data_IF_028586664129
#
_entry.id   IF_028586664129
#
_cell.length_a   1.000
_cell.length_b   1.000
_cell.length_c   1.000
_cell.angle_alpha   90.00
_cell.angle_beta   90.00
_cell.angle_gamma   90.00
#
_symmetry.space_group_name_H-M   'P 1'
#
loop_
_entity.id
_entity.type
_entity.pdbx_description
1 polymer ?
#
# COMPACT_ATOMS: atom_id res chain seq x y z
N UNK A 1 -15.27 20.90 19.91
CA UNK A 1 -15.19 21.76 18.82
C UNK A 1 -15.64 21.14 17.90
N UNK A 2 -16.89 22.07 17.32
CA UNK A 2 -17.30 21.10 16.01
C UNK A 2 -16.78 21.21 14.64
N UNK A 3 -16.77 20.37 14.01
CA UNK A 3 -15.98 20.64 12.49
C UNK A 3 -17.35 20.87 11.64
N UNK A 4 -17.11 22.08 10.83
CA UNK A 4 -18.37 21.81 10.28
C UNK A 4 -18.41 21.00 9.21
N UNK A 5 -18.91 21.41 8.11
CA UNK A 5 -19.22 20.51 6.78
C UNK A 5 -17.81 20.47 6.15
N UNK A 6 -17.25 19.16 5.53
CA UNK A 6 -15.77 19.37 4.73
C UNK A 6 -16.28 18.61 3.66
N UNK A 7 -16.00 19.76 2.21
CA UNK A 7 -15.71 18.87 1.54
C UNK A 7 -15.01 17.88 1.04
N UNK A 8 -15.17 16.40 0.45
CA UNK A 8 -14.62 14.76 0.18
C UNK A 8 -14.01 14.84 -0.85
N UNK A 9 -13.04 14.78 -1.37
CA UNK A 9 -13.00 14.07 -2.77
C UNK A 9 -13.80 12.75 -3.59
N UNK A 10 -14.29 12.15 -2.56
CA UNK A 10 -15.00 11.25 -2.64
C UNK A 10 -15.90 11.35 -2.05
N UNK A 11 -17.04 10.51 -3.23
CA UNK A 11 -18.33 10.12 -2.49
C UNK A 11 -18.80 9.53 -1.34
N UNK A 12 -18.79 9.56 -0.31
CA UNK A 12 -18.57 8.95 0.70
C UNK A 12 -20.41 8.51 0.92
N UNK A 13 -21.25 9.25 0.56
CA UNK A 13 -22.28 9.16 0.54
C UNK A 13 -22.88 7.65 -0.03
N UNK A 14 -22.50 7.43 -1.42
CA UNK A 14 -22.31 6.58 -1.94
C UNK A 14 -21.89 5.06 -1.78
N UNK A 15 -20.37 5.23 -1.03
CA UNK A 15 -20.09 4.02 -0.75
C UNK A 15 -20.61 3.56 0.99
N UNK A 16 -21.14 4.33 1.45
CA UNK A 16 -21.42 3.84 2.71
C UNK A 16 -23.18 3.75 3.36
N UNK A 17 -24.03 4.01 1.57
CA UNK A 17 -25.69 3.65 1.64
C UNK A 17 -25.63 2.20 1.78
N UNK A 18 -26.67 1.99 2.93
CA UNK A 18 -27.30 1.23 3.59
C UNK A 18 -26.61 0.41 4.45
N UNK A 19 -25.50 1.14 5.16
CA UNK A 19 -24.86 1.08 6.23
C UNK A 19 -24.86 1.88 7.45
N UNK A 20 -24.69 1.52 8.62
CA UNK A 20 -24.71 2.44 9.55
C UNK A 20 -23.05 2.72 10.01
N UNK A 21 -22.71 4.05 10.24
CA UNK A 21 -21.40 4.39 10.34
C UNK A 21 -21.12 4.38 12.34
N UNK A 22 -20.64 3.96 12.47
CA UNK A 22 -20.20 3.33 13.84
C UNK A 22 -19.19 4.38 14.14
N UNK A 23 -18.16 4.48 13.60
CA UNK A 23 -17.22 5.53 14.25
C UNK A 23 -16.47 6.17 12.43
N UNK A 24 -15.87 8.06 12.99
CA UNK A 24 -14.90 8.24 12.15
C UNK A 24 -13.76 8.79 12.58
N UNK A 25 -12.47 8.33 12.17
CA UNK A 25 -11.05 8.62 12.68
C UNK A 25 -10.13 9.67 11.34
N UNK A 26 -10.07 10.95 11.89
CA UNK A 26 -9.60 11.90 10.40
C UNK A 26 -7.97 11.70 10.83
N UNK A 27 -7.15 11.49 10.00
CA UNK A 27 -5.62 11.38 9.91
C UNK A 27 -5.12 12.55 8.89
N UNK A 28 -3.92 12.86 9.31
CA UNK A 28 -3.32 13.95 8.27
C UNK A 28 -1.94 13.04 8.10
N UNK A 29 -1.95 12.61 6.37
CA UNK A 29 -0.61 12.11 6.04
C UNK A 29 -0.08 12.74 5.20
N UNK A 30 1.45 12.92 4.87
CA UNK A 30 1.62 13.43 3.80
C UNK A 30 1.52 15.11 3.22
N UNK A 31 0.78 15.72 4.57
CA UNK A 31 -0.02 16.88 3.94
C UNK A 31 -1.61 16.96 3.63
N UNK A 32 -2.30 16.05 3.22
CA UNK A 32 -3.33 15.43 3.28
C UNK A 32 -4.56 14.92 4.24
N UNK A 33 -5.77 15.63 4.14
CA UNK A 33 -6.18 14.69 5.32
C UNK A 33 -7.19 13.94 4.95
N UNK A 34 -7.75 12.66 5.58
CA UNK A 34 -8.11 11.37 5.54
C UNK A 34 -9.08 11.10 6.18
N UNK A 35 -10.63 10.80 6.09
CA UNK A 35 -11.48 10.13 6.90
C UNK A 35 -11.81 8.50 6.86
N UNK A 36 -11.40 7.86 7.75
CA UNK A 36 -11.91 6.61 8.02
C UNK A 36 -13.28 6.36 8.63
N UNK A 37 -13.59 5.64 7.88
CA UNK A 37 -15.56 5.29 8.28
C UNK A 37 -15.32 4.03 8.44
N UNK A 38 -15.79 3.73 9.97
CA UNK A 38 -16.04 2.32 10.19
C UNK A 38 -17.70 2.26 9.82
N UNK A 39 -18.25 1.10 9.31
CA UNK A 39 -19.35 0.97 8.89
C UNK A 39 -19.73 -0.56 9.78
N UNK A 40 -21.34 -0.74 9.70
CA UNK A 40 -21.56 -2.04 10.07
C UNK A 40 -22.19 -2.14 9.02
N UNK A 41 -22.50 -2.97 8.68
CA UNK A 41 -23.59 -3.57 7.36
C UNK A 41 -23.76 -5.01 7.52
N UNK A 42 -24.82 -5.69 7.34
CA UNK A 42 -25.02 -7.09 6.74
C UNK A 42 -24.09 -7.73 6.42
N UNK A 43 -23.43 -8.74 6.12
CA UNK A 43 -22.15 -9.86 5.59
C UNK A 43 -22.99 -9.79 4.04
N UNK A 44 -22.55 -9.47 3.17
CA UNK A 44 -23.12 -9.57 1.58
C UNK A 44 -23.18 -11.57 1.71
N UNK A 45 -24.05 -11.67 1.06
CA UNK A 45 -24.02 -13.36 0.83
C UNK A 45 -23.07 -13.87 -0.62
N UNK A 46 -21.96 -13.74 -0.66
CA UNK A 46 -21.00 -13.97 -1.41
C UNK A 46 -21.46 -15.47 -1.80
N UNK A 47 -22.10 -15.37 -3.48
CA UNK A 47 -22.06 -16.40 -4.17
C UNK A 47 -20.42 -16.79 -4.84
N UNK A 48 -19.92 -17.62 -4.21
CA UNK A 48 -18.63 -18.70 -3.96
C UNK A 48 -18.94 -18.95 -5.61
N UNK A 49 -17.93 -18.65 -6.14
CA UNK A 49 -17.96 -18.71 -8.41
C UNK A 49 -16.90 -20.12 -7.41
N UNK A 50 -16.88 -21.40 -8.50
CA UNK A 50 -16.27 -22.55 -8.51
C UNK A 50 -14.71 -21.94 -9.06
N UNK A 51 -13.42 -22.23 -7.50
CA UNK A 51 -12.32 -21.87 -8.00
C UNK A 51 -11.48 -23.07 -8.55
N UNK A 52 -10.46 -22.22 -9.07
CA UNK A 52 -9.75 -23.29 -9.44
C UNK A 52 -8.59 -24.21 -7.83
N UNK A 53 -8.04 -25.16 -8.53
CA UNK A 53 -7.81 -25.83 -7.01
C UNK A 53 -6.77 -25.21 -6.04
N UNK A 54 -5.58 -25.79 -5.53
CA UNK A 54 -4.80 -25.38 -4.86
C UNK A 54 -3.96 -24.91 -5.78
N UNK A 55 -3.08 -23.56 -5.31
CA UNK A 55 -1.85 -23.02 -5.95
C UNK A 55 -0.69 -22.83 -4.72
N UNK A 56 0.70 -22.74 -5.59
CA UNK A 56 1.96 -22.61 -4.54
C UNK A 56 2.39 -21.13 -4.51
N UNK A 57 2.93 -20.64 -3.94
CA UNK A 57 3.36 -19.12 -4.38
C UNK A 57 5.21 -19.07 -3.68
N UNK A 58 5.88 -19.36 -4.43
CA UNK A 58 7.21 -18.40 -4.46
C UNK A 58 7.04 -17.06 -4.26
N UNK A 59 7.74 -16.27 -3.78
CA UNK A 59 8.21 -15.38 -3.46
C UNK A 59 9.85 -14.50 -3.77
N UNK A 60 9.78 -13.53 -4.56
CA UNK A 60 11.25 -13.57 -5.14
C UNK A 60 11.27 -11.54 -5.21
N UNK A 61 12.56 -11.29 -5.09
CA UNK A 61 13.14 -9.67 -5.36
C UNK A 61 12.93 -9.29 -7.06
N UNK A 62 13.45 -10.22 -7.84
CA UNK A 62 13.33 -10.07 -9.49
C UNK A 62 11.89 -9.99 -10.15
N UNK A 63 11.04 -11.20 -9.86
CA UNK A 63 9.98 -11.45 -10.09
C UNK A 63 8.98 -11.64 -8.67
N UNK A 64 8.38 -10.68 -8.31
CA UNK A 64 7.55 -10.76 -7.32
C UNK A 64 6.38 -11.57 -6.44
N UNK A 65 6.07 -12.40 -7.19
CA UNK A 65 5.63 -13.91 -7.14
C UNK A 65 5.71 -14.94 -8.40
N UNK A 66 5.65 -16.43 -8.14
CA UNK A 66 5.81 -16.96 -9.05
C UNK A 66 5.10 -18.06 -8.50
N UNK A 67 3.79 -18.53 -9.53
CA UNK A 67 2.88 -19.69 -8.87
C UNK A 67 3.22 -20.50 -9.86
N UNK A 68 2.95 -22.28 -8.91
CA UNK A 68 2.97 -23.47 -9.07
C UNK A 68 2.57 -23.80 -10.25
N UNK A 69 1.56 -23.03 -11.22
CA UNK A 69 0.76 -23.03 -12.21
C UNK A 69 1.61 -22.31 -13.72
N UNK A 70 2.71 -21.92 -13.61
CA UNK A 70 3.51 -21.14 -14.50
C UNK A 70 3.29 -19.61 -14.41
N UNK A 71 2.56 -18.93 -13.47
CA UNK A 71 2.03 -17.52 -13.61
C UNK A 71 3.08 -16.93 -13.40
N UNK A 72 3.66 -16.07 -13.40
CA UNK A 72 4.88 -14.91 -13.09
C UNK A 72 4.31 -13.55 -12.97
N UNK A 73 4.21 -12.76 -11.92
CA UNK A 73 4.40 -11.88 -11.37
C UNK A 73 5.24 -11.00 -11.19
N UNK A 74 5.27 -9.73 -11.90
CA UNK A 74 6.53 -8.57 -12.31
C UNK A 74 6.47 -8.01 -10.75
N UNK A 75 7.87 -7.52 -10.30
CA UNK A 75 8.23 -6.72 -9.63
C UNK A 75 8.00 -5.30 -9.70
N UNK A 76 7.30 -4.32 -9.54
CA UNK A 76 7.22 -2.92 -10.22
C UNK A 76 8.30 -1.90 -9.70
N UNK A 77 9.36 -2.50 -8.44
CA UNK A 77 10.19 -2.02 -8.03
C UNK A 77 9.25 -0.45 -7.87
N UNK A 78 8.34 -0.08 -7.32
CA UNK A 78 8.37 1.13 -6.65
C UNK A 78 9.20 2.22 -6.40
N UNK A 79 9.96 1.96 -5.60
CA UNK A 79 10.91 2.68 -4.44
C UNK A 79 11.91 2.84 -5.73
N UNK A 80 12.31 1.79 -6.79
CA UNK A 80 13.99 1.99 -7.38
C UNK A 80 12.92 3.31 -8.47
N UNK A 81 12.20 2.83 -8.75
CA UNK A 81 11.32 3.93 -10.27
C UNK A 81 11.29 5.32 -9.74
N UNK A 82 11.23 5.66 -8.07
CA UNK A 82 11.21 6.79 -8.15
C UNK A 82 12.80 7.15 -7.17
N UNK A 83 13.13 6.58 -7.21
CA UNK A 83 14.46 6.82 -6.30
C UNK A 83 15.41 8.51 -6.83
N UNK A 84 15.53 8.74 -8.31
CA UNK A 84 15.74 9.62 -8.73
C UNK A 84 15.13 10.76 -8.23
N UNK A 85 14.16 10.70 -7.91
CA UNK A 85 12.64 12.05 -7.66
C UNK A 85 13.04 11.91 -6.40
N UNK A 86 13.55 10.99 -5.55
CA UNK A 86 13.46 10.89 -3.93
C UNK A 86 14.65 11.71 -3.08
N UNK A 87 15.98 11.23 -4.35
CA UNK A 87 17.27 12.09 -3.99
C UNK A 87 17.14 13.38 -4.48
N UNK A 88 16.36 13.86 -5.62
CA UNK A 88 16.67 14.88 -5.47
C UNK A 88 15.81 15.62 -4.78
N UNK A 89 14.73 15.16 -4.13
CA UNK A 89 13.69 16.04 -3.14
C UNK A 89 15.02 15.91 -1.58
N UNK A 90 14.96 15.07 -1.45
CA UNK A 90 16.15 14.96 0.04
C UNK A 90 17.09 15.84 -0.22
N UNK A 91 18.07 16.07 -1.30
CA UNK A 91 19.17 17.22 -1.81
C UNK A 91 18.51 18.66 -1.47
N UNK A 92 17.04 18.44 -1.86
CA UNK A 92 16.08 20.39 -1.67
C UNK A 92 16.20 20.30 -0.34
N UNK A 93 15.55 19.48 0.29
CA UNK A 93 15.62 19.29 1.90
C UNK A 93 16.65 19.72 2.45
N UNK A 94 17.53 19.25 2.94
CA UNK A 94 19.00 19.16 3.54
C UNK A 94 19.46 20.84 3.23
N UNK A 95 19.26 21.61 2.01
CA UNK A 95 19.69 23.02 1.43
C UNK A 95 18.50 23.93 2.71
N UNK A 96 17.71 23.64 3.37
CA UNK A 96 16.56 24.60 3.85
C UNK A 96 16.82 24.55 4.93
N UNK A 97 16.83 25.54 5.57
CA UNK A 97 17.10 26.09 7.24
C UNK A 97 15.67 25.31 7.89
N UNK A 98 16.02 24.85 8.96
CA UNK A 98 15.35 24.12 10.03
C UNK A 98 14.59 25.27 10.54
N UNK A 99 13.35 24.81 10.64
CA UNK A 99 12.08 25.90 11.39
C UNK A 99 11.39 26.46 10.10
N UNK A 100 12.11 26.99 8.81
CA UNK A 100 11.36 27.84 7.87
C UNK A 100 10.21 27.40 7.47
N UNK A 101 9.25 27.93 6.94
CA UNK A 101 8.36 27.43 5.88
C UNK A 101 8.52 27.13 4.56
N UNK A 102 9.95 27.25 4.00
CA UNK A 102 10.60 26.12 2.74
C UNK A 102 10.75 25.11 3.02
N UNK A 103 11.30 24.94 4.34
CA UNK A 103 12.04 23.45 4.78
C UNK A 103 10.71 22.70 4.93
N UNK A 104 9.73 23.41 5.51
CA UNK A 104 7.99 22.92 5.84
C UNK A 104 7.66 22.27 4.37
N UNK A 105 7.66 22.74 3.35
CA UNK A 105 7.12 22.66 2.13
C UNK A 105 7.82 21.64 1.77
N UNK A 106 9.49 21.73 1.63
CA UNK A 106 10.41 20.72 0.72
C UNK A 106 10.15 19.38 1.94
N UNK A 107 9.97 19.00 3.34
CA UNK A 107 9.51 18.13 4.12
C UNK A 107 8.18 17.53 3.31
N UNK A 108 7.06 18.43 3.61
CA UNK A 108 5.83 17.65 2.60
C UNK A 108 6.08 17.14 1.35
N UNK A 109 7.19 17.52 0.41
CA UNK A 109 7.34 17.28 -1.19
C UNK A 109 8.03 15.76 -0.84
N UNK A 110 9.04 15.45 -0.06
CA UNK A 110 9.57 14.20 0.33
C UNK A 110 8.38 13.12 0.86
N UNK A 111 7.53 13.74 2.09
CA UNK A 111 6.52 12.65 2.45
C UNK A 111 5.58 12.35 1.36
N UNK A 112 5.26 13.14 0.08
CA UNK A 112 4.30 12.92 -0.60
C UNK A 112 4.88 11.66 -1.54
N UNK A 113 6.32 11.87 -2.02
CA UNK A 113 7.11 10.74 -2.53
C UNK A 113 6.74 9.31 -1.93
N UNK A 114 7.18 9.59 -0.93
CA UNK A 114 7.11 7.96 -0.15
C UNK A 114 5.70 7.62 0.59
N UNK A 115 4.72 8.52 0.61
CA UNK A 115 3.10 8.54 0.44
C UNK A 115 2.94 8.03 -1.09
N UNK A 116 3.53 7.81 -1.75
CA UNK A 116 2.95 7.66 -3.53
C UNK A 116 3.40 5.93 -3.89
N UNK A 117 4.82 5.84 -3.28
CA UNK A 117 5.45 4.50 -3.03
C UNK A 117 4.86 3.75 -2.18
N UNK A 118 4.37 3.73 -1.15
CA UNK A 118 3.74 2.90 -0.10
C UNK A 118 2.31 2.59 -0.52
N UNK A 119 1.85 3.81 -1.63
CA UNK A 119 0.18 3.42 -2.08
C UNK A 119 0.32 2.52 -3.31
N UNK A 120 1.10 2.69 -4.26
CA UNK A 120 1.21 1.91 -5.17
C UNK A 120 1.71 0.71 -5.08
N UNK A 121 2.47 0.03 -3.60
CA UNK A 121 2.77 -1.24 -3.32
C UNK A 121 1.45 -1.48 -2.51
N UNK A 122 0.45 -0.98 -1.87
CA UNK A 122 -0.73 -1.38 -0.88
C UNK A 122 -1.46 -1.81 -2.65
N UNK A 123 -1.30 -0.83 -3.13
CA UNK A 123 -2.48 -0.94 -4.72
C UNK A 123 -2.11 -2.29 -5.44
N UNK A 124 -0.84 -2.87 -5.48
CA UNK A 124 -0.41 -3.79 -6.02
C UNK A 124 -0.89 -5.27 -5.32
N UNK A 125 -0.89 -5.18 -3.98
CA UNK A 125 -1.10 -6.44 -3.59
C UNK A 125 -2.05 -6.57 -3.04
N UNK A 126 -3.13 -5.51 -3.11
CA UNK A 126 -4.77 -5.52 -2.47
C UNK A 126 -5.11 -6.20 -3.53
N UNK A 127 -4.94 -5.61 -5.14
CA UNK A 127 -5.24 -6.29 -6.09
C UNK A 127 -4.32 -7.94 -6.76
N UNK A 128 -3.20 -8.45 -6.43
CA UNK A 128 -2.91 -9.36 -6.53
C UNK A 128 -3.52 -9.90 -5.56
N UNK A 129 -3.85 -9.95 -4.36
CA UNK A 129 -4.71 -10.99 -3.03
C UNK A 129 -5.99 -10.83 -3.29
N UNK A 130 -6.66 -10.23 -3.87
CA UNK A 130 -8.26 -10.20 -4.32
C UNK A 130 -7.76 -11.05 -5.41
N UNK A 131 -7.42 -10.80 -6.65
CA UNK A 131 -7.27 -11.55 -7.72
C UNK A 131 -7.03 -13.52 -7.54
N UNK A 132 -5.81 -13.50 -6.39
CA UNK A 132 -5.81 -14.72 -5.94
C UNK A 132 -6.88 -15.50 -5.43
N UNK A 133 -7.34 -14.38 -4.43
CA UNK A 133 -8.58 -15.18 -3.49
C UNK A 133 -9.45 -15.58 -4.21
N UNK A 134 -10.09 -14.49 -5.58
CA UNK A 134 -11.02 -15.21 -6.39
C UNK A 134 -10.49 -16.18 -7.08
N UNK A 135 -9.52 -16.30 -7.79
CA UNK A 135 -9.05 -17.43 -8.88
C UNK A 135 -8.97 -18.86 -8.03
N UNK A 136 -8.37 -19.23 -6.70
CA UNK A 136 -7.47 -20.35 -6.28
C UNK A 136 -8.66 -20.50 -4.76
N UNK A 137 -9.13 -22.29 -4.43
CA UNK A 137 -9.58 -22.53 -3.01
C UNK A 137 -8.62 -22.59 -1.99
N UNK A 138 -7.20 -23.17 -2.29
CA UNK A 138 -6.08 -23.04 -1.62
C UNK A 138 -4.94 -22.08 -2.27
N UNK A 139 -4.27 -21.77 -1.22
CA UNK A 139 -3.22 -20.77 -1.18
C UNK A 139 -2.03 -21.36 -0.36
N UNK A 140 -0.82 -21.78 -0.75
CA UNK A 140 0.25 -22.05 -0.05
C UNK A 140 1.31 -20.78 -0.35
N UNK A 141 1.84 -20.27 0.81
CA UNK A 141 2.95 -19.50 0.67
C UNK A 141 3.80 -19.65 1.49
N UNK A 142 5.28 -19.44 1.25
CA UNK A 142 6.33 -19.42 1.95
C UNK A 142 6.75 -18.54 3.18
N UNK A 143 6.64 -19.24 4.80
CA UNK A 143 7.38 -18.13 5.48
C UNK A 143 8.69 -17.98 5.42
N UNK A 144 8.46 -16.90 4.77
CA UNK A 144 10.17 -15.99 4.88
C UNK A 144 10.19 -14.79 6.18
N UNK A 145 11.58 -15.60 6.64
CA UNK A 145 12.20 -14.70 8.05
C UNK A 145 12.70 -12.85 7.00
N UNK A 146 11.94 -12.56 7.04
CA UNK A 146 11.76 -11.36 6.16
C UNK A 146 12.71 -10.17 7.33
N UNK A 147 13.09 -10.26 8.67
CA UNK A 147 13.69 -9.76 9.23
C UNK A 147 14.96 -10.16 9.14
N UNK A 148 15.11 -11.30 9.12
CA UNK A 148 16.48 -11.94 8.48
C UNK A 148 17.78 -11.09 7.24
N UNK A 149 16.05 -11.32 6.34
CA UNK A 149 16.51 -10.99 4.97
C UNK A 149 17.10 -9.46 5.08
N UNK A 150 16.15 -8.52 6.14
CA UNK A 150 16.55 -6.98 5.94
C UNK A 150 17.86 -6.87 6.83
N UNK A 151 18.28 -7.81 7.42
CA UNK A 151 19.70 -7.55 7.76
C UNK A 151 20.77 -7.96 7.03
N UNK A 152 20.63 -8.41 5.54
CA UNK A 152 21.56 -8.16 4.96
C UNK A 152 21.68 -7.08 3.82
N UNK A 153 22.51 -6.63 4.30
CA UNK A 153 22.87 -4.95 3.24
C UNK A 153 22.67 -5.10 1.86
N UNK A 154 22.91 -6.18 1.36
CA UNK A 154 22.64 -6.36 -0.19
C UNK A 154 21.23 -6.55 -0.59
N UNK A 155 20.49 -7.19 0.07
CA UNK A 155 19.28 -7.55 -0.06
C UNK A 155 17.88 -6.99 0.71
N UNK A 156 18.17 -5.96 1.65
CA UNK A 156 17.60 -5.21 2.21
C UNK A 156 16.51 -3.93 1.42
N UNK A 157 17.21 -3.22 0.60
CA UNK A 157 16.37 -2.70 -0.47
C UNK A 157 15.93 -3.05 -1.51
N UNK A 158 16.13 -4.63 -1.68
CA UNK A 158 14.96 -5.17 -2.78
C UNK A 158 14.01 -5.34 -1.93
N UNK A 159 14.26 -6.24 -0.68
CA UNK A 159 13.19 -6.64 0.10
C UNK A 159 11.97 -5.61 0.83
N UNK A 160 12.85 -5.25 0.86
CA UNK A 160 11.86 -3.45 1.62
C UNK A 160 11.75 -3.04 0.05
N UNK A 161 11.24 -3.11 -1.41
CA UNK A 161 11.53 -2.57 -1.99
C UNK A 161 9.97 -3.56 -2.83
N UNK A 162 9.73 -5.18 -2.43
CA UNK A 162 9.26 -5.91 -2.98
C UNK A 162 7.94 -6.67 -1.51
N UNK A 163 8.22 -5.51 -0.82
CA UNK A 163 6.68 -5.39 0.16
C UNK A 163 6.90 -6.81 1.41
N UNK A 164 8.07 -7.40 1.43
CA UNK A 164 7.68 -9.13 2.15
C UNK A 164 7.18 -8.69 3.67
N UNK A 165 7.29 -7.56 4.30
CA UNK A 165 6.88 -7.18 5.69
C UNK A 165 5.07 -6.63 5.18
N UNK A 166 4.43 -6.78 4.08
CA UNK A 166 3.54 -6.19 4.22
C UNK A 166 2.20 -6.90 3.70
#
# INVERSE_FOLDING_TARGET
>A
PRIGRVHCMENVTGRVRGAKVVRMTVSRRAGRWYASLTVERDAPTVKQAPKAGAVGIDLGVKTLATLSDGTVIENPRCLAASERRLKRAHKALSRKTRGSKRRLKARNKVARIHARIASRRRDLLDKLTTWLAGTYSDISIEDLNVAGMVRNHRLAKAVNDASFAE
#
